data_IF_314034149492
#
_entry.id   IF_314034149492
#
_cell.length_a   1.000
_cell.length_b   1.000
_cell.length_c   1.000
_cell.angle_alpha   90.00
_cell.angle_beta   90.00
_cell.angle_gamma   90.00
#
_symmetry.space_group_name_H-M   'P 1'
#
loop_
_entity.id
_entity.type
_entity.pdbx_description
1 polymer ?
#
# COMPACT_ATOMS: atom_id res chain seq x y z
N UNK A 1 -17.61 -1.99 -20.21
CA UNK A 1 -17.81 -2.74 -18.92
C UNK A 1 -17.23 -2.57 -17.49
N UNK A 2 -17.78 -2.78 -16.59
CA UNK A 2 -17.37 -2.99 -15.14
C UNK A 2 -15.93 -3.46 -14.99
N UNK A 3 -14.97 -2.31 -14.51
CA UNK A 3 -13.49 -2.77 -14.58
C UNK A 3 -12.86 -2.51 -15.95
N UNK A 4 -13.31 -1.81 -16.57
CA UNK A 4 -12.80 -1.31 -17.77
C UNK A 4 -12.17 -0.20 -17.89
N UNK A 5 -10.38 0.34 -17.99
CA UNK A 5 -9.87 1.07 -17.55
C UNK A 5 -10.31 2.58 -18.37
N UNK A 6 -10.78 3.87 -17.61
CA UNK A 6 -11.56 4.95 -18.53
C UNK A 6 -10.30 5.85 -18.42
N UNK A 7 -9.61 6.25 -17.99
CA UNK A 7 -8.24 7.32 -17.63
C UNK A 7 -7.09 6.73 -16.92
N UNK A 8 -5.53 6.85 -17.33
CA UNK A 8 -4.68 6.58 -16.59
C UNK A 8 -4.16 7.80 -15.71
N UNK A 9 -3.83 8.22 -14.54
CA UNK A 9 -2.88 9.21 -14.09
C UNK A 9 -1.58 9.29 -14.35
N UNK A 10 -0.78 10.07 -14.18
CA UNK A 10 1.01 10.10 -14.02
C UNK A 10 0.98 8.82 -13.10
N UNK A 11 1.56 7.50 -12.63
CA UNK A 11 2.26 6.53 -12.11
C UNK A 11 3.47 7.12 -11.28
N UNK A 12 4.02 8.15 -12.14
CA UNK A 12 5.58 7.82 -11.94
C UNK A 12 6.05 8.17 -10.23
N UNK A 13 5.27 9.62 -9.85
CA UNK A 13 5.69 9.79 -8.40
C UNK A 13 5.08 8.40 -7.61
N UNK A 14 4.31 7.86 -7.59
CA UNK A 14 3.74 6.78 -6.88
C UNK A 14 4.28 5.40 -6.80
N UNK A 15 5.20 5.19 -8.46
CA UNK A 15 5.91 3.91 -8.56
C UNK A 15 7.52 4.13 -7.51
N UNK A 16 7.54 5.88 -7.54
CA UNK A 16 8.65 5.69 -7.06
C UNK A 16 8.45 5.65 -5.24
N UNK A 17 7.38 6.07 -4.73
CA UNK A 17 6.89 6.23 -2.95
C UNK A 17 6.85 4.82 -2.97
N UNK A 18 6.20 4.11 -3.91
CA UNK A 18 6.00 2.32 -3.53
C UNK A 18 7.52 1.54 -3.37
N UNK A 19 8.73 2.28 -4.24
CA UNK A 19 9.81 2.07 -4.51
C UNK A 19 10.53 1.78 -2.79
N UNK A 20 10.40 3.08 -2.40
CA UNK A 20 10.73 3.63 -1.04
C UNK A 20 10.44 3.38 0.01
N UNK A 21 9.15 3.29 0.07
CA UNK A 21 8.37 2.46 0.90
C UNK A 21 9.26 0.75 1.00
N UNK A 22 9.60 0.18 0.05
CA UNK A 22 10.00 -1.24 -0.30
C UNK A 22 11.78 -1.26 0.23
N UNK A 23 11.79 -0.16 -0.39
CA UNK A 23 13.50 -0.46 0.88
C UNK A 23 13.55 -0.14 2.23
N UNK A 24 12.64 0.94 2.53
CA UNK A 24 12.58 0.88 3.97
C UNK A 24 12.07 -0.16 4.59
N UNK A 25 11.07 -1.28 4.11
CA UNK A 25 10.71 -2.78 4.43
C UNK A 25 11.73 -3.89 4.42
N UNK A 26 12.31 -3.64 3.37
CA UNK A 26 13.88 -4.15 3.46
C UNK A 26 14.51 -4.15 4.66
N UNK A 27 15.03 -2.70 4.68
CA UNK A 27 15.68 -2.31 6.08
C UNK A 27 15.33 -2.58 7.34
N UNK A 28 13.81 -2.88 7.44
CA UNK A 28 13.84 -3.54 8.92
C UNK A 28 13.26 -4.86 8.74
N UNK A 29 13.52 -4.99 7.82
CA UNK A 29 13.44 -6.91 7.60
C UNK A 29 15.32 -7.60 7.46
N UNK A 30 15.91 -6.57 7.31
CA UNK A 30 17.35 -7.15 7.86
C UNK A 30 17.52 -6.71 8.91
N UNK A 31 17.67 -5.94 9.85
CA UNK A 31 17.65 -5.35 11.21
C UNK A 31 17.07 -6.69 11.98
N UNK A 32 15.16 -6.94 11.83
CA UNK A 32 15.05 -8.37 12.20
C UNK A 32 15.79 -9.44 12.48
N UNK A 33 16.26 -9.90 11.10
CA UNK A 33 17.18 -10.70 10.80
C UNK A 33 18.39 -10.88 11.64
N UNK A 34 18.94 -9.54 12.03
CA UNK A 34 20.07 -9.27 12.72
C UNK A 34 19.47 -9.62 14.21
N UNK A 35 18.55 -8.74 14.48
CA UNK A 35 17.76 -9.38 16.04
C UNK A 35 17.68 -11.10 16.46
N UNK A 36 17.02 -11.07 15.46
CA UNK A 36 16.61 -13.18 15.47
C UNK A 36 18.18 -13.57 15.96
N UNK A 37 18.95 -13.43 14.91
CA UNK A 37 20.50 -13.86 15.38
C UNK A 37 21.14 -13.88 16.79
N UNK A 38 20.81 -12.11 17.43
CA UNK A 38 21.28 -11.99 18.67
C UNK A 38 20.61 -12.60 19.55
N UNK A 39 19.08 -12.78 19.58
CA UNK A 39 18.49 -13.59 20.44
C UNK A 39 18.11 -14.78 20.35
N UNK A 40 18.47 -15.44 19.40
CA UNK A 40 19.31 -17.48 19.51
C UNK A 40 20.54 -17.25 20.16
N UNK A 41 21.75 -16.15 19.86
CA UNK A 41 22.73 -16.23 20.56
C UNK A 41 22.82 -16.56 22.22
N UNK A 42 22.00 -15.32 22.64
CA UNK A 42 21.68 -14.78 24.13
C UNK A 42 21.11 -16.30 24.44
N UNK A 43 20.10 -16.80 24.05
CA UNK A 43 19.51 -17.62 24.26
C UNK A 43 20.49 -18.78 25.07
N UNK A 44 21.26 -19.54 24.46
CA UNK A 44 22.49 -20.16 24.69
C UNK A 44 22.84 -20.24 25.52
N UNK A 45 23.52 -18.55 25.45
CA UNK A 45 24.65 -17.88 26.73
C UNK A 45 24.01 -17.99 27.92
N UNK A 46 22.72 -17.36 28.23
CA UNK A 46 21.99 -17.67 29.27
C UNK A 46 21.70 -18.88 29.79
N UNK A 47 21.51 -20.14 29.09
CA UNK A 47 21.81 -21.12 29.41
C UNK A 47 22.82 -22.09 30.34
N UNK A 48 23.86 -21.66 29.72
CA UNK A 48 25.46 -21.30 30.17
C UNK A 48 25.97 -20.42 31.49
N UNK A 49 24.98 -19.75 31.46
CA UNK A 49 24.81 -18.62 32.94
C UNK A 49 26.10 -17.45 32.16
N UNK A 50 26.63 -17.40 31.23
CA UNK A 50 27.54 -16.84 30.14
C UNK A 50 27.23 -15.47 30.09
N UNK A 51 25.33 -15.01 30.31
CA UNK A 51 25.37 -13.57 30.37
C UNK A 51 24.26 -13.59 31.04
N UNK A 52 23.73 -12.27 31.83
CA UNK A 52 22.57 -12.15 32.46
C UNK A 52 21.44 -12.63 31.80
N UNK A 53 20.23 -12.78 32.50
CA UNK A 53 19.12 -12.56 32.40
C UNK A 53 18.51 -10.94 31.55
N UNK A 54 18.90 -10.17 32.21
CA UNK A 54 18.78 -8.88 31.76
C UNK A 54 19.16 -8.93 30.49
N UNK A 55 19.86 -9.12 30.31
CA UNK A 55 20.83 -8.88 28.49
C UNK A 55 19.74 -9.76 27.67
N UNK A 56 19.45 -10.85 27.89
CA UNK A 56 18.79 -11.47 27.16
C UNK A 56 17.09 -10.78 26.87
N UNK A 57 16.82 -10.59 28.18
CA UNK A 57 15.17 -10.17 27.98
C UNK A 57 15.44 -8.43 27.50
N UNK A 58 16.56 -7.56 27.25
CA UNK A 58 17.11 -6.49 26.40
C UNK A 58 16.74 -6.91 25.47
N UNK A 59 17.41 -8.00 24.82
CA UNK A 59 17.56 -8.58 23.10
C UNK A 59 16.10 -8.95 23.22
N UNK A 60 15.56 -9.84 23.31
CA UNK A 60 13.85 -10.15 23.04
C UNK A 60 13.21 -8.87 22.77
N UNK A 61 13.27 -7.65 23.90
CA UNK A 61 12.54 -6.51 23.38
C UNK A 61 13.18 -5.77 22.33
N UNK A 62 14.53 -5.85 22.07
CA UNK A 62 14.75 -5.06 20.78
C UNK A 62 14.21 -6.15 19.67
N UNK A 63 14.05 -7.72 19.68
CA UNK A 63 13.65 -7.86 18.40
C UNK A 63 12.47 -7.95 18.44
N UNK A 64 11.53 -7.75 19.59
CA UNK A 64 9.93 -7.03 19.04
C UNK A 64 9.89 -5.90 18.68
N UNK A 65 10.26 -4.99 19.15
CA UNK A 65 10.65 -3.85 18.49
C UNK A 65 10.67 -3.80 16.22
N UNK A 66 12.20 -4.51 16.63
CA UNK A 66 12.07 -4.78 15.00
C UNK A 66 11.11 -5.55 14.26
N UNK A 67 10.38 -6.23 15.19
CA UNK A 67 9.28 -7.07 13.99
C UNK A 67 8.55 -6.16 14.13
N UNK A 68 8.03 -5.25 15.45
CA UNK A 68 6.81 -3.97 14.59
C UNK A 68 7.33 -3.29 13.67
N UNK A 69 8.43 -2.68 13.51
CA UNK A 69 9.38 -2.16 12.71
C UNK A 69 9.00 -2.28 10.96
N UNK A 70 8.51 -3.94 11.38
CA UNK A 70 8.80 -4.88 9.75
C UNK A 70 7.14 -4.69 9.91
N UNK A 71 5.98 -4.70 10.35
CA UNK A 71 4.66 -4.91 10.67
C UNK A 71 4.28 -3.38 10.10
N UNK A 72 4.58 -2.01 10.83
CA UNK A 72 5.00 -0.90 9.95
C UNK A 72 5.07 -0.57 8.35
N UNK A 73 6.15 -1.05 8.21
CA UNK A 73 6.76 -1.07 7.16
C UNK A 73 6.08 -1.81 5.89
N UNK A 74 4.90 -2.88 5.96
CA UNK A 74 4.28 -3.50 5.06
C UNK A 74 3.06 -2.88 4.95
N UNK A 75 2.78 -2.22 6.53
CA UNK A 75 1.76 -1.01 6.07
C UNK A 75 2.08 -0.07 5.31
N UNK A 76 2.66 0.74 4.88
CA UNK A 76 3.62 1.45 4.61
C UNK A 76 3.61 1.37 3.07
N UNK A 77 3.94 -0.01 2.71
CA UNK A 77 4.24 -0.85 1.32
C UNK A 77 2.48 -0.32 0.44
N UNK A 78 1.13 -1.48 1.33
CA UNK A 78 0.33 -1.74 1.12
C UNK A 78 -0.22 -0.17 1.01
N UNK A 79 -0.04 0.77 1.97
CA UNK A 79 -0.96 2.34 1.64
C UNK A 79 0.31 2.59 -0.03
N UNK A 80 1.15 2.69 -0.11
CA UNK A 80 1.56 3.22 -1.21
C UNK A 80 1.40 2.38 -2.92
N UNK A 81 0.73 1.15 -2.82
CA UNK A 81 0.46 0.06 -3.23
C UNK A 81 -1.37 0.52 -3.83
N UNK A 82 -1.63 0.99 -2.83
CA UNK A 82 -3.15 1.40 -3.25
C UNK A 82 -3.29 2.80 -3.77
N UNK A 83 -2.33 3.49 -3.44
CA UNK A 83 -2.34 4.89 -4.21
C UNK A 83 -1.98 4.45 -5.74
N UNK A 84 -0.91 3.76 -5.97
CA UNK A 84 -0.60 3.28 -7.22
C UNK A 84 -2.02 2.71 -7.96
N UNK A 85 -2.66 2.13 -7.60
CA UNK A 85 -3.85 1.04 -8.49
C UNK A 85 -4.72 2.54 -8.07
N UNK A 86 -4.85 3.38 -7.81
CA UNK A 86 -5.59 5.13 -7.86
C UNK A 86 -5.30 5.44 -9.28
N UNK A 87 -4.00 5.64 -9.81
CA UNK A 87 -3.92 5.87 -11.23
C UNK A 87 -4.17 5.17 -12.03
N UNK A 88 -5.03 3.67 -11.99
CA UNK A 88 -5.87 3.31 -13.17
C UNK A 88 -7.27 3.97 -13.05
N UNK A 89 -7.79 4.68 -13.34
CA UNK A 89 -9.37 5.04 -12.86
C UNK A 89 -10.21 3.87 -13.52
N UNK A 90 -10.91 2.98 -13.25
CA UNK A 90 -11.74 2.13 -13.85
C UNK A 90 -13.41 2.57 -13.96
N UNK A 91 -14.19 1.83 -14.45
CA UNK A 91 -14.98 1.71 -14.44
C UNK A 91 -16.05 1.21 -13.28
N UNK A 92 -16.84 1.74 -12.13
CA UNK A 92 -17.50 1.02 -11.21
C UNK A 92 -18.55 0.37 -11.93
N UNK A 93 -18.97 0.23 -13.03
CA UNK A 93 -20.27 -0.01 -13.43
C UNK A 93 -20.07 -0.16 -14.71
N UNK A 94 -20.98 -1.43 -15.41
CA UNK A 94 -21.34 -1.99 -17.05
C UNK A 94 -22.35 -0.79 -17.40
N UNK A 95 -21.81 0.08 -18.30
CA UNK A 95 -22.95 1.01 -18.99
C UNK A 95 -21.91 2.01 -20.00
N UNK A 96 -23.03 3.24 -20.54
CA UNK A 96 -21.90 3.47 -21.87
C UNK A 96 -21.38 4.91 -21.18
N UNK A 97 -20.22 4.71 -22.06
CA UNK A 97 -19.30 6.41 -20.98
C UNK A 97 -19.63 7.33 -22.12
N UNK A 98 -20.01 8.78 -21.41
CA UNK A 98 -20.55 10.07 -22.18
C UNK A 98 -19.07 10.71 -22.34
N UNK A 99 -19.28 11.97 -22.53
CA UNK A 99 -18.23 12.70 -22.97
C UNK A 99 -17.41 12.76 -22.47
N UNK A 100 -15.83 12.75 -22.32
CA UNK A 100 -14.71 12.95 -21.20
C UNK A 100 -14.85 14.51 -21.03
N UNK A 101 -15.06 14.92 -19.82
CA UNK A 101 -14.88 16.39 -19.68
C UNK A 101 -13.59 16.96 -19.67
N UNK A 102 -12.40 16.04 -19.41
CA UNK A 102 -10.74 16.45 -19.17
C UNK A 102 -10.13 15.81 -20.82
N UNK A 103 -9.41 16.47 -20.98
CA UNK A 103 -7.82 16.65 -21.98
C UNK A 103 -7.18 15.59 -21.88
N UNK A 104 -6.21 14.69 -22.67
CA UNK A 104 -5.17 14.29 -22.28
C UNK A 104 -4.32 15.50 -21.76
N UNK A 105 -3.46 15.39 -20.84
CA UNK A 105 -2.26 16.27 -20.35
C UNK A 105 -3.04 17.12 -19.11
N UNK A 106 -4.38 16.68 -18.94
CA UNK A 106 -5.31 17.63 -17.95
C UNK A 106 -4.69 17.50 -16.46
N UNK A 107 -4.39 18.80 -15.80
CA UNK A 107 -4.04 18.15 -14.54
C UNK A 107 -5.34 18.26 -13.40
N UNK A 108 -5.71 16.97 -12.64
CA UNK A 108 -6.82 16.55 -12.00
C UNK A 108 -6.03 16.26 -10.18
N UNK A 109 -6.51 16.50 -9.17
CA UNK A 109 -6.58 16.93 -7.71
C UNK A 109 -7.31 16.08 -7.33
N UNK A 110 -6.86 15.07 -6.54
CA UNK A 110 -7.83 14.53 -5.65
C UNK A 110 -8.19 15.46 -4.38
N UNK A 111 -8.30 16.51 -4.20
CA UNK A 111 -8.80 17.35 -2.83
C UNK A 111 -9.75 18.39 -3.75
N UNK A 112 -10.15 18.38 -5.31
CA UNK A 112 -10.82 19.22 -5.91
C UNK A 112 -11.72 17.71 -6.80
N UNK A 113 -12.94 17.28 -5.88
CA UNK A 113 -13.70 16.48 -6.96
C UNK A 113 -14.23 16.62 -8.60
N UNK A 114 -13.33 16.64 -9.67
CA UNK A 114 -12.87 16.85 -11.00
C UNK A 114 -13.81 16.00 -11.64
N UNK A 115 -14.88 16.04 -12.17
CA UNK A 115 -15.84 15.11 -13.12
C UNK A 115 -15.14 15.02 -14.20
N UNK A 116 -14.85 13.67 -14.59
CA UNK A 116 -13.90 13.03 -15.50
C UNK A 116 -15.00 13.02 -16.38
N UNK A 117 -15.63 12.02 -16.42
CA UNK A 117 -16.73 11.48 -17.38
C UNK A 117 -17.77 10.84 -16.94
N UNK A 118 -19.27 10.67 -17.20
CA UNK A 118 -19.87 9.88 -16.38
C UNK A 118 -20.26 8.47 -17.10
N UNK A 119 -20.58 7.67 -16.62
CA UNK A 119 -21.18 6.37 -17.11
C UNK A 119 -22.49 6.31 -16.42
N UNK A 120 -23.27 5.94 -17.49
CA UNK A 120 -24.62 5.94 -17.35
C UNK A 120 -24.86 4.15 -17.20
N UNK A 121 -25.69 3.17 -16.66
CA UNK A 121 -26.32 2.28 -16.98
C UNK A 121 -27.48 2.15 -16.98
N UNK A 122 -27.64 1.85 -18.91
CA UNK A 122 -28.64 1.85 -19.74
C UNK A 122 -29.92 0.62 -19.36
N UNK A 123 -29.64 -0.49 -18.78
CA UNK A 123 -30.41 -1.77 -18.27
C UNK A 123 -30.55 -1.93 -16.74
N UNK A 124 -31.56 -2.25 -15.98
CA UNK A 124 -32.69 -2.02 -16.79
C UNK A 124 -33.39 -0.66 -17.06
N UNK A 125 -34.05 -0.39 -17.99
CA UNK A 125 -34.92 1.10 -17.88
C UNK A 125 -36.11 1.34 -17.51
N UNK A 126 -36.48 1.85 -16.78
CA UNK A 126 -38.09 2.24 -16.39
C UNK A 126 -39.01 3.23 -16.77
N UNK A 127 -39.82 2.16 -17.26
CA UNK A 127 -41.03 3.60 -18.23
C UNK A 127 -42.37 3.90 -17.29
N UNK A 128 -42.31 4.50 -17.26
CA UNK A 128 -42.99 5.20 -16.37
C UNK A 128 -45.03 5.49 -17.60
N UNK A 129 -45.93 4.37 -17.55
CA UNK A 129 -47.21 4.40 -18.26
C UNK A 129 -47.96 5.22 -17.49
N UNK A 130 -48.26 6.77 -18.28
CA UNK A 130 -49.43 7.70 -17.99
C UNK A 130 -50.61 7.56 -18.14
#
# INVERSE_FOLDING_TARGET
KAGQRLYKIDPAPYIAALNSAKATLAKAQANLVTQNALVARYKVLVAANAVSKQDYDNAVATQGQAAADVAAGKAAVDTAQINLGYTDVVSPITGRVGISQVTPGAYVQASQATLMSTVQQLDPVYVDLT
#
